data_IF_466496020744
#
_entry.id   IF_466496020744
#
_cell.length_a   1.000
_cell.length_b   1.000
_cell.length_c   1.000
_cell.angle_alpha   90.00
_cell.angle_beta   90.00
_cell.angle_gamma   90.00
#
_symmetry.space_group_name_H-M   'P 1'
#
loop_
_entity.id
_entity.type
_entity.pdbx_description
1 polymer ?
#
# COMPACT_ATOMS: atom_id res chain seq x y z
N UNK A 1 -7.35 -32.86 -6.89
CA UNK A 1 -6.57 -32.43 -7.36
C UNK A 1 -7.07 -30.11 -6.65
N UNK A 2 -6.09 -29.32 -7.05
CA UNK A 2 -6.05 -28.13 -6.80
C UNK A 2 -6.77 -27.58 -8.18
N UNK A 3 -8.15 -26.77 -7.21
CA UNK A 3 -8.92 -25.79 -7.99
C UNK A 3 -7.92 -25.04 -8.88
N UNK A 4 -7.73 -24.72 -10.57
CA UNK A 4 -7.48 -23.95 -11.27
C UNK A 4 -7.04 -22.86 -10.70
N UNK A 5 -7.83 -21.78 -10.40
CA UNK A 5 -7.81 -20.25 -9.49
C UNK A 5 -6.35 -20.89 -8.84
N UNK A 6 -5.96 -21.53 -8.50
CA UNK A 6 -4.96 -21.64 -7.57
C UNK A 6 -3.44 -22.45 -8.36
N UNK A 7 -3.35 -22.36 -9.43
CA UNK A 7 -2.76 -22.83 -10.30
C UNK A 7 -1.58 -22.04 -10.99
N UNK A 8 -1.97 -20.74 -10.53
CA UNK A 8 -1.13 -19.38 -10.93
C UNK A 8 -0.76 -18.66 -10.21
N UNK A 9 0.17 -18.09 -10.66
CA UNK A 9 1.10 -17.33 -9.55
C UNK A 9 0.66 -16.08 -8.86
N UNK A 10 -0.74 -15.58 -8.66
CA UNK A 10 -1.36 -14.95 -8.22
C UNK A 10 -1.23 -14.69 -6.52
N UNK A 11 -1.51 -15.94 -6.24
CA UNK A 11 -1.47 -16.52 -4.92
C UNK A 11 -0.52 -16.87 -4.58
N UNK A 12 -0.40 -16.16 -3.08
CA UNK A 12 0.98 -16.64 -2.18
C UNK A 12 0.19 -18.60 -1.28
N UNK A 13 0.93 -19.19 -1.70
CA UNK A 13 1.22 -20.15 -0.94
C UNK A 13 1.91 -20.08 0.60
N UNK A 14 0.94 -20.04 1.09
CA UNK A 14 1.38 -20.47 2.98
C UNK A 14 0.50 -22.15 3.12
N UNK A 15 1.74 -22.67 3.87
CA UNK A 15 1.12 -24.10 4.76
C UNK A 15 1.44 -23.43 5.97
N UNK A 16 0.35 -23.99 6.79
CA UNK A 16 0.22 -23.79 7.91
C UNK A 16 -0.12 -24.95 8.86
N UNK A 17 -0.05 -25.66 9.79
CA UNK A 17 -0.37 -26.92 10.73
C UNK A 17 -1.48 -26.21 11.36
N UNK A 18 -2.52 -27.25 11.09
CA UNK A 18 -3.77 -26.93 12.21
C UNK A 18 -3.56 -27.42 13.52
N UNK A 19 -4.63 -27.22 14.41
CA UNK A 19 -4.71 -27.27 15.57
C UNK A 19 -4.95 -28.52 15.95
N UNK A 20 -5.98 -29.65 15.42
CA UNK A 20 -6.08 -31.36 14.99
C UNK A 20 -4.82 -31.79 14.04
N UNK A 21 -3.57 -31.21 14.38
CA UNK A 21 -2.28 -31.72 13.80
C UNK A 21 -2.28 -31.77 12.00
N UNK A 22 -3.26 -31.74 11.53
CA UNK A 22 -3.70 -31.29 9.96
C UNK A 22 -2.70 -30.29 9.29
N UNK A 23 -1.95 -30.73 7.77
CA UNK A 23 -1.06 -29.69 7.29
C UNK A 23 -2.45 -28.75 6.22
N UNK A 24 -2.36 -27.53 5.97
CA UNK A 24 -3.29 -26.86 5.39
C UNK A 24 -2.61 -25.99 4.38
N UNK A 25 -2.77 -25.99 3.31
CA UNK A 25 -2.65 -24.77 2.18
C UNK A 25 -3.29 -23.44 2.22
N UNK A 26 -3.03 -22.56 3.13
CA UNK A 26 -3.64 -21.49 2.63
C UNK A 26 -3.14 -20.30 1.29
N UNK A 27 -3.89 -19.85 0.71
CA UNK A 27 -3.94 -19.06 -0.38
C UNK A 27 -3.96 -17.80 -0.23
N UNK A 28 -3.43 -17.37 0.12
CA UNK A 28 -3.20 -15.38 0.38
C UNK A 28 -2.80 -14.78 -1.33
N UNK A 29 -3.37 -13.40 -1.36
CA UNK A 29 -3.53 -12.76 -2.33
C UNK A 29 -1.99 -11.86 -1.95
N UNK A 30 -0.64 -11.43 -3.42
CA UNK A 30 -0.05 -10.98 -2.78
C UNK A 30 -0.13 -9.22 -2.47
N UNK A 31 0.09 -8.89 -1.38
CA UNK A 31 0.56 -7.42 -1.14
C UNK A 31 0.75 -6.20 -1.97
N UNK A 32 -0.09 -5.11 -2.14
CA UNK A 32 0.49 -3.88 -2.77
C UNK A 32 1.79 -3.69 -3.05
N UNK A 33 2.30 -2.91 -4.04
CA UNK A 33 3.23 -2.00 -3.65
C UNK A 33 2.92 -0.65 -3.18
N UNK A 34 4.52 -0.42 -2.81
CA UNK A 34 4.45 1.23 -1.96
C UNK A 34 3.80 2.19 -2.94
N UNK A 35 3.09 2.89 -2.15
CA UNK A 35 2.62 4.20 -2.59
C UNK A 35 4.51 5.20 -3.08
N UNK A 36 4.45 5.58 -4.07
CA UNK A 36 5.07 6.56 -5.11
C UNK A 36 4.40 7.76 -4.89
N UNK A 37 5.52 9.23 -5.24
CA UNK A 37 5.53 10.88 -5.05
C UNK A 37 5.12 11.28 -6.80
N UNK A 38 4.21 11.38 -7.27
CA UNK A 38 3.38 11.74 -8.32
C UNK A 38 4.71 12.18 -9.10
N UNK A 39 5.35 13.12 -8.57
CA UNK A 39 7.16 14.10 -9.08
C UNK A 39 7.88 13.59 -9.26
N UNK A 40 8.46 13.10 -8.31
CA UNK A 40 9.43 12.36 -8.24
C UNK A 40 9.62 10.88 -8.20
N UNK A 41 8.83 9.57 -8.36
CA UNK A 41 9.00 8.40 -8.01
C UNK A 41 9.12 8.43 -6.79
N UNK A 42 9.87 8.65 -5.51
CA UNK A 42 10.10 8.07 -4.57
C UNK A 42 8.93 7.94 -3.62
N UNK A 43 9.56 6.72 -2.67
CA UNK A 43 8.43 6.21 -1.48
C UNK A 43 8.16 7.01 -0.78
N UNK A 44 6.20 7.07 -0.61
CA UNK A 44 5.71 7.93 0.29
C UNK A 44 5.79 7.25 1.64
N UNK A 45 6.16 7.60 2.44
CA UNK A 45 6.42 7.66 4.01
C UNK A 45 4.51 7.85 4.37
N UNK A 46 4.98 7.15 5.74
CA UNK A 46 3.33 7.38 6.31
C UNK A 46 2.04 7.17 5.93
N UNK A 47 2.19 6.65 4.38
CA UNK A 47 1.08 6.20 3.55
C UNK A 47 0.64 4.79 3.72
N UNK A 48 0.00 4.14 4.23
CA UNK A 48 -0.60 2.60 4.85
C UNK A 48 -0.49 1.96 3.08
N UNK A 49 0.41 1.07 3.05
CA UNK A 49 -0.03 -0.36 1.95
C UNK A 49 -1.19 -1.29 2.18
N UNK A 50 -2.01 -1.30 1.25
CA UNK A 50 -2.77 -2.29 1.21
C UNK A 50 -4.31 -2.36 0.31
N UNK A 51 -5.29 -3.44 -0.08
CA UNK A 51 -6.29 -3.39 -0.51
C UNK A 51 -7.00 -1.99 -0.02
N UNK A 52 -7.52 -1.88 -1.64
CA UNK A 52 -8.97 -0.66 -1.20
C UNK A 52 -9.98 -1.13 0.21
N UNK A 53 -10.18 -2.32 0.34
CA UNK A 53 -11.35 -2.49 1.22
C UNK A 53 -10.52 -2.65 2.65
N UNK A 54 -9.22 -3.03 2.67
CA UNK A 54 -8.05 -2.72 4.07
C UNK A 54 -7.81 -1.08 4.64
N UNK A 55 -7.70 -0.39 3.23
CA UNK A 55 -7.36 0.97 3.29
C UNK A 55 -8.73 1.52 3.98
N UNK A 56 -9.76 1.04 3.40
CA UNK A 56 -11.49 2.00 4.13
C UNK A 56 -11.92 1.85 5.10
N UNK A 57 -11.27 0.40 6.11
CA UNK A 57 -10.83 0.15 7.02
C UNK A 57 -10.43 1.14 8.20
N UNK A 58 -9.30 1.61 7.90
CA UNK A 58 -9.05 2.54 8.33
C UNK A 58 -9.25 3.96 8.69
N UNK A 59 -8.96 4.73 10.06
CA UNK A 59 -9.17 6.03 10.33
C UNK A 59 -8.74 6.85 9.07
N UNK A 60 -9.30 8.27 9.17
CA UNK A 60 -8.69 9.03 8.00
C UNK A 60 -7.16 9.68 8.26
N UNK A 61 -6.56 9.70 10.08
CA UNK A 61 -5.37 9.84 10.12
C UNK A 61 -4.74 9.23 9.83
N UNK A 62 -4.76 7.72 9.80
CA UNK A 62 -4.09 6.36 9.33
C UNK A 62 -3.87 6.34 7.52
N UNK A 63 -4.99 6.96 7.00
CA UNK A 63 -4.75 7.00 5.62
C UNK A 63 -3.84 7.76 5.22
N UNK A 64 -3.41 9.23 5.70
CA UNK A 64 -2.80 9.97 4.90
C UNK A 64 -2.35 10.60 5.82
N UNK A 65 -0.88 11.88 5.44
CA UNK A 65 -0.43 12.56 6.35
C UNK A 65 -1.46 13.69 6.80
N UNK A 66 -1.35 14.60 7.29
CA UNK A 66 -2.18 15.65 7.44
C UNK A 66 -1.86 16.88 6.63
N UNK A 67 -0.48 16.66 5.96
CA UNK A 67 0.26 17.85 5.67
C UNK A 67 -0.63 18.44 4.43
N UNK A 68 0.05 19.37 3.43
CA UNK A 68 -0.83 19.52 2.02
C UNK A 68 0.11 18.49 1.11
N UNK A 69 -1.03 18.83 0.62
CA UNK A 69 -0.49 17.48 -0.53
C UNK A 69 -0.47 15.74 0.16
N UNK A 70 -0.73 15.50 1.10
CA UNK A 70 0.15 14.23 1.77
C UNK A 70 -0.97 13.07 0.99
N UNK A 71 0.26 12.06 0.62
CA UNK A 71 -0.21 10.72 0.13
C UNK A 71 -0.14 10.91 -0.58
N UNK A 72 0.50 12.07 -1.97
CA UNK A 72 0.35 12.38 -3.51
C UNK A 72 1.75 12.83 -3.87
N UNK A 73 2.21 13.93 -2.91
CA UNK A 73 3.82 14.06 -3.30
C UNK A 73 4.77 14.42 -1.73
N UNK A 74 5.91 13.83 -2.08
CA UNK A 74 6.86 13.96 -1.13
C UNK A 74 7.23 14.97 0.02
N UNK A 75 7.90 15.37 0.70
CA UNK A 75 7.87 16.85 1.31
C UNK A 75 8.57 17.76 0.98
N UNK A 76 9.59 17.08 0.18
CA UNK A 76 10.64 17.92 -0.91
C UNK A 76 9.80 18.53 -2.04
N UNK A 77 8.66 17.54 -2.40
CA UNK A 77 8.24 18.35 -3.67
C UNK A 77 7.29 19.46 -3.58
N UNK A 78 6.70 18.88 -2.52
CA UNK A 78 5.50 19.77 -1.43
C UNK A 78 6.65 21.32 -1.19
N UNK A 79 7.75 21.00 -0.67
CA UNK A 79 8.37 22.39 -0.18
C UNK A 79 8.66 23.35 -1.38
N UNK A 80 9.04 22.66 -2.26
CA UNK A 80 9.60 23.21 -4.29
C UNK A 80 7.87 23.87 -4.58
N UNK A 81 6.91 23.66 -4.71
CA UNK A 81 5.93 23.81 -5.07
C UNK A 81 5.25 24.94 -4.07
N UNK A 82 5.32 25.18 -2.81
CA UNK A 82 5.37 26.25 -2.35
C UNK A 82 6.52 27.72 -2.37
N UNK A 83 7.48 27.11 -2.32
CA UNK A 83 8.75 28.22 -3.07
C UNK A 83 8.15 28.56 -4.34
N UNK A 84 8.15 28.26 -5.51
CA UNK A 84 7.55 28.23 -6.48
C UNK A 84 6.46 29.18 -6.75
N UNK A 85 5.13 28.78 -5.92
CA UNK A 85 3.77 29.55 -5.82
C UNK A 85 4.10 31.15 -5.33
N UNK A 86 4.79 31.23 -3.59
CA UNK A 86 5.24 32.07 -3.09
C UNK A 86 6.42 33.30 -4.11
N UNK A 87 6.86 32.80 -5.15
CA UNK A 87 7.66 33.57 -5.69
C UNK A 87 6.72 34.34 -7.71
N UNK A 88 5.77 33.61 -7.56
CA UNK A 88 4.82 33.88 -8.10
C UNK A 88 3.87 35.28 -8.37
N UNK A 89 3.85 34.84 -6.87
CA UNK A 89 2.77 36.36 -6.30
C UNK A 89 3.80 37.19 -6.19
#
# INVERSE_FOLDING_TARGET
>A
MTAPRFRTGTFKKRAKRLPGGRRVVHYNKKKTSKHVCAKCGKVLDAVPRGRPYEIRKLSKNQRRPNRPYGGNLCTNCTKQLFKEEARKL
#
